data_IF_986122613933
#
_entry.id   IF_986122613933
#
_cell.length_a   1.000
_cell.length_b   1.000
_cell.length_c   1.000
_cell.angle_alpha   90.00
_cell.angle_beta   90.00
_cell.angle_gamma   90.00
#
_symmetry.space_group_name_H-M   'P 1'
#
loop_
_entity.id
_entity.type
_entity.pdbx_description
1 polymer ?
#
# COMPACT_ATOMS: atom_id res chain seq x y z
N UNK A 1 18.72 -21.50 -5.98
CA UNK A 1 18.26 -20.20 -5.35
C UNK A 1 19.39 -19.48 -6.41
N UNK A 2 18.66 -18.07 -7.10
CA UNK A 2 18.63 -17.68 -7.87
C UNK A 2 19.22 -16.30 -7.59
N UNK A 3 20.04 -15.18 -9.20
CA UNK A 3 20.57 -13.72 -8.27
C UNK A 3 20.23 -12.66 -9.33
N UNK A 4 19.96 -11.66 -8.82
CA UNK A 4 19.19 -11.05 -9.84
C UNK A 4 19.85 -9.85 -9.69
N UNK A 5 20.74 -8.78 -10.69
CA UNK A 5 21.52 -7.39 -10.31
C UNK A 5 20.76 -6.51 -10.19
N UNK A 6 20.90 -5.62 -9.74
CA UNK A 6 20.33 -4.02 -9.31
C UNK A 6 19.49 -4.17 -10.47
N UNK A 7 18.20 -3.76 -10.56
CA UNK A 7 17.03 -2.85 -11.61
C UNK A 7 16.70 -4.29 -12.38
N UNK A 8 17.39 -5.34 -12.08
CA UNK A 8 16.48 -6.09 -13.10
C UNK A 8 15.09 -6.97 -13.03
N UNK A 9 14.16 -7.02 -13.99
CA UNK A 9 13.10 -7.28 -13.96
C UNK A 9 13.11 -8.67 -13.32
N UNK A 10 12.39 -9.12 -12.47
CA UNK A 10 11.83 -10.41 -11.46
C UNK A 10 10.75 -11.13 -12.30
N UNK A 11 9.79 -10.44 -12.12
CA UNK A 11 8.53 -10.61 -12.67
C UNK A 11 7.59 -9.61 -13.31
N UNK A 12 7.29 -9.63 -14.87
CA UNK A 12 6.47 -8.38 -15.29
C UNK A 12 5.29 -8.47 -15.03
N UNK A 13 4.49 -7.44 -14.85
CA UNK A 13 3.11 -7.51 -15.04
C UNK A 13 2.08 -8.29 -16.43
N UNK A 14 1.14 -8.66 -16.32
CA UNK A 14 0.64 -9.24 -17.31
C UNK A 14 1.39 -10.63 -17.76
N UNK A 15 2.38 -11.44 -17.07
CA UNK A 15 3.17 -12.77 -17.35
C UNK A 15 1.90 -13.67 -16.61
N UNK A 16 2.02 -14.73 -16.55
CA UNK A 16 1.42 -16.03 -16.14
C UNK A 16 2.03 -16.09 -14.43
N UNK A 17 0.93 -16.39 -13.89
CA UNK A 17 1.13 -16.52 -12.37
C UNK A 17 1.98 -17.71 -11.83
N UNK A 18 2.65 -18.44 -12.05
CA UNK A 18 3.46 -19.75 -11.72
C UNK A 18 4.40 -19.83 -11.08
N UNK A 19 4.80 -18.54 -10.61
CA UNK A 19 6.26 -18.92 -9.35
C UNK A 19 6.16 -17.90 -8.21
N UNK A 20 6.20 -17.54 -7.26
CA UNK A 20 6.78 -16.51 -6.61
C UNK A 20 8.46 -17.13 -5.76
N UNK A 21 9.06 -15.93 -4.81
CA UNK A 21 10.15 -16.38 -4.79
C UNK A 21 10.20 -15.90 -3.44
N UNK A 22 10.64 -16.40 -2.21
CA UNK A 22 11.25 -15.61 -1.29
C UNK A 22 12.42 -15.06 -1.51
N UNK A 23 12.79 -13.92 -0.78
CA UNK A 23 13.67 -12.93 -0.23
C UNK A 23 14.58 -13.49 0.28
N UNK A 24 15.77 -13.98 -0.15
CA UNK A 24 16.91 -14.49 0.81
C UNK A 24 18.24 -13.53 0.69
N UNK A 25 18.24 -12.35 0.73
CA UNK A 25 18.43 -11.49 0.66
C UNK A 25 18.83 -10.34 -0.25
N UNK A 26 19.04 -8.71 0.20
CA UNK A 26 18.78 -7.80 -0.92
C UNK A 26 17.29 -7.45 -0.45
N UNK A 27 16.76 -6.46 -1.51
CA UNK A 27 15.43 -6.19 -1.80
C UNK A 27 14.90 -5.79 -3.38
N UNK A 28 13.18 -6.51 -3.18
CA UNK A 28 12.50 -6.15 -4.24
C UNK A 28 11.02 -4.98 -4.07
N UNK A 29 10.94 -4.43 -5.52
CA UNK A 29 10.33 -3.17 -5.70
C UNK A 29 9.30 -4.11 -5.92
N UNK A 30 7.83 -4.20 -5.57
CA UNK A 30 6.37 -4.51 -6.33
C UNK A 30 5.56 -3.11 -7.06
N UNK A 31 5.78 -2.79 -8.20
CA UNK A 31 5.06 -1.93 -8.71
C UNK A 31 3.45 -2.03 -9.09
N UNK A 32 2.57 -1.45 -8.99
CA UNK A 32 1.57 -1.00 -9.92
C UNK A 32 0.68 0.14 -10.01
N UNK A 33 0.06 0.69 -10.94
CA UNK A 33 -0.56 1.62 -11.37
C UNK A 33 0.20 2.66 -10.12
N UNK A 34 1.54 3.27 -10.65
CA UNK A 34 2.97 4.14 -10.10
C UNK A 34 2.79 4.16 -8.99
N UNK A 35 2.19 2.86 -8.01
CA UNK A 35 2.71 2.61 -6.37
C UNK A 35 3.84 2.42 -6.71
N UNK A 36 4.60 2.17 -5.76
CA UNK A 36 5.89 1.16 -5.36
C UNK A 36 5.82 0.56 -3.78
N UNK A 37 6.27 -0.87 -3.58
CA UNK A 37 6.02 -1.06 -2.60
C UNK A 37 7.42 -2.13 -2.18
N UNK A 38 8.42 -1.73 -1.40
CA UNK A 38 9.91 -2.24 -1.06
C UNK A 38 9.59 -3.65 -0.36
N UNK A 39 10.04 -4.91 -0.67
CA UNK A 39 10.15 -6.43 -0.17
C UNK A 39 11.40 -6.04 0.22
N UNK A 40 11.38 -7.22 1.35
CA UNK A 40 13.07 -7.05 2.50
C UNK A 40 13.01 -8.74 2.45
N UNK A 41 14.16 -8.99 2.88
CA UNK A 41 14.59 -10.35 3.15
C UNK A 41 13.63 -10.78 4.25
N UNK A 42 13.19 -12.42 4.18
CA UNK A 42 11.83 -12.55 4.74
C UNK A 42 10.64 -12.61 3.53
N UNK A 43 10.23 -11.39 2.54
CA UNK A 43 9.05 -11.30 2.29
C UNK A 43 9.42 -12.25 1.21
N UNK A 44 7.70 -12.47 0.08
CA UNK A 44 7.81 -13.57 -0.70
C UNK A 44 7.33 -12.16 -2.14
N UNK A 45 7.89 -12.43 -3.04
CA UNK A 45 7.71 -11.62 -4.09
C UNK A 45 6.56 -12.27 -5.30
N UNK A 46 5.67 -11.47 -5.78
CA UNK A 46 4.71 -12.20 -6.46
C UNK A 46 3.66 -12.60 -5.22
N UNK A 47 3.75 -11.97 -3.67
CA UNK A 47 2.43 -12.11 -2.81
C UNK A 47 1.35 -11.31 -3.05
N UNK A 48 1.19 -10.24 -3.82
CA UNK A 48 -0.12 -9.30 -3.83
C UNK A 48 -0.91 -9.61 -4.61
N UNK A 49 -0.37 -10.72 -5.58
CA UNK A 49 -1.34 -11.25 -6.74
C UNK A 49 -1.16 -12.67 -6.83
N UNK A 50 -0.57 -13.70 -5.83
CA UNK A 50 -0.81 -14.94 -5.62
C UNK A 50 -1.54 -15.89 -5.49
N UNK A 51 -2.87 -15.44 -5.76
CA UNK A 51 -4.04 -16.11 -6.04
C UNK A 51 -4.93 -16.05 -7.24
N UNK A 52 -4.34 -14.71 -7.93
CA UNK A 52 -4.58 -14.43 -9.24
C UNK A 52 -4.11 -15.47 -10.67
N UNK A 53 -4.30 -15.40 -11.81
CA UNK A 53 -3.91 -16.28 -12.77
C UNK A 53 -2.90 -15.58 -13.29
N UNK A 54 -2.66 -13.92 -13.50
CA UNK A 54 -1.58 -13.16 -14.09
C UNK A 54 -1.46 -12.12 -12.94
N UNK A 55 0.12 -11.78 -12.78
CA UNK A 55 0.64 -10.86 -12.27
C UNK A 55 -0.06 -9.31 -12.62
N UNK A 56 -0.63 -8.69 -11.43
CA UNK A 56 -1.31 -7.46 -11.53
C UNK A 56 0.03 -6.86 -11.52
N UNK A 57 1.21 -7.22 -10.47
CA UNK A 57 2.14 -6.20 -10.26
C UNK A 57 3.14 -6.64 -11.14
N UNK A 58 4.01 -5.63 -11.56
CA UNK A 58 6.18 -6.32 -12.33
C UNK A 58 6.94 -5.82 -10.88
N UNK A 59 7.78 -6.99 -10.73
CA UNK A 59 8.79 -7.17 -9.59
C UNK A 59 10.10 -6.62 -9.89
N UNK A 60 10.69 -6.11 -9.43
CA UNK A 60 12.13 -5.44 -9.71
C UNK A 60 12.91 -5.39 -8.95
N UNK A 61 14.37 -5.94 -8.87
CA UNK A 61 15.38 -6.15 -7.77
C UNK A 61 15.90 -4.58 -7.65
N UNK A 62 15.83 -4.08 -6.15
CA UNK A 62 15.93 -2.91 -6.18
C UNK A 62 16.98 -2.36 -5.68
N UNK A 63 17.68 -3.50 -5.32
CA UNK A 63 19.57 -3.65 -5.22
C UNK A 63 19.87 -5.07 -5.47
N UNK A 64 21.25 -5.87 -5.69
CA UNK A 64 21.12 -7.21 -5.63
C UNK A 64 20.94 -7.89 -4.92
N UNK A 65 19.56 -9.27 -5.58
CA UNK A 65 19.47 -9.63 -4.50
C UNK A 65 19.32 -11.11 -5.12
N UNK A 66 19.12 -11.95 -4.05
CA UNK A 66 19.46 -13.47 -3.82
C UNK A 66 17.61 -14.16 -3.83
N UNK A 67 16.69 -14.69 -3.82
CA UNK A 67 15.48 -15.44 -4.45
C UNK A 67 15.46 -16.63 -4.48
N UNK A 68 14.83 -17.32 -3.68
CA UNK A 68 14.70 -19.07 -3.75
C UNK A 68 13.00 -18.98 -4.51
N UNK A 69 13.20 -19.94 -5.80
CA UNK A 69 12.19 -19.82 -6.34
C UNK A 69 11.41 -21.33 -5.88
N UNK A 70 9.56 -20.65 -5.98
CA UNK A 70 8.70 -21.90 -5.61
C UNK A 70 8.16 -21.68 -6.90
N UNK A 71 7.78 -22.55 -7.97
CA UNK A 71 7.19 -22.91 -8.85
C UNK A 71 5.97 -23.48 -8.50
N UNK A 72 5.00 -23.29 -8.84
CA UNK A 72 3.39 -23.54 -8.95
C UNK A 72 2.46 -23.25 -10.25
N UNK A 73 1.21 -24.16 -9.93
CA UNK A 73 0.40 -23.78 -11.34
C UNK A 73 -1.22 -24.28 -10.53
N UNK A 74 -1.25 -23.01 -10.37
CA UNK A 74 -2.89 -22.79 -9.83
C UNK A 74 -3.16 -23.07 -8.35
N UNK A 75 -4.42 -23.13 -7.80
CA UNK A 75 -4.75 -22.69 -6.64
C UNK A 75 -4.37 -24.42 -6.27
N UNK A 76 -4.66 -25.32 -6.63
CA UNK A 76 -4.12 -26.66 -6.20
C UNK A 76 -2.80 -26.68 -5.68
N UNK A 77 -1.96 -26.49 -7.01
CA UNK A 77 -0.12 -26.73 -6.65
C UNK A 77 0.02 -25.61 -5.10
N UNK A 78 -0.60 -24.24 -5.17
CA UNK A 78 -0.06 -23.30 -3.93
C UNK A 78 -1.08 -24.17 -3.16
N UNK A 79 -1.94 -24.42 -2.77
CA UNK A 79 -2.89 -25.52 -1.74
C UNK A 79 -1.59 -26.52 -1.42
N UNK A 80 -0.98 -27.37 -2.14
CA UNK A 80 -0.14 -28.61 -1.71
C UNK A 80 0.84 -28.32 -1.01
N UNK A 81 1.69 -27.17 -1.62
CA UNK A 81 2.49 -26.73 -1.55
C UNK A 81 2.75 -25.87 -0.07
N UNK A 82 1.66 -25.13 0.11
CA UNK A 82 0.81 -24.81 1.80
C UNK A 82 0.68 -26.07 2.37
N UNK A 83 -0.13 -27.06 2.30
CA UNK A 83 -0.15 -28.03 3.14
C UNK A 83 1.10 -29.03 3.46
N UNK A 84 1.69 -29.03 2.61
CA UNK A 84 3.54 -29.66 2.87
C UNK A 84 4.36 -28.70 3.29
N UNK A 85 4.60 -27.70 4.04
CA UNK A 85 5.22 -26.93 4.81
C UNK A 85 4.84 -25.72 5.71
N UNK A 86 4.60 -26.32 6.84
CA UNK A 86 4.01 -25.13 7.58
C UNK A 86 4.87 -23.99 7.75
N UNK A 87 6.32 -23.99 7.93
CA UNK A 87 7.04 -22.82 7.63
C UNK A 87 6.21 -21.65 6.83
N UNK A 88 6.44 -22.79 5.53
CA UNK A 88 5.87 -21.62 4.22
C UNK A 88 4.66 -20.75 4.48
N UNK A 89 3.88 -21.37 5.39
CA UNK A 89 2.30 -21.49 5.85
C UNK A 89 2.16 -19.90 6.66
N UNK A 90 3.18 -19.68 7.53
CA UNK A 90 3.73 -18.59 8.53
C UNK A 90 4.42 -17.88 7.58
N UNK A 91 5.36 -17.88 6.73
CA UNK A 91 5.70 -16.95 6.24
C UNK A 91 5.05 -15.75 5.35
N UNK A 92 3.78 -16.50 4.64
CA UNK A 92 2.67 -15.88 3.77
C UNK A 92 2.43 -15.13 4.45
N UNK A 93 1.79 -15.83 5.62
CA UNK A 93 1.28 -14.78 6.79
C UNK A 93 1.65 -13.29 7.39
N UNK A 94 2.98 -13.50 7.76
CA UNK A 94 4.11 -12.78 8.42
C UNK A 94 4.45 -11.71 7.17
N UNK A 95 4.85 -12.02 6.14
CA UNK A 95 5.13 -11.14 4.67
C UNK A 95 3.86 -10.32 4.80
N UNK A 96 2.87 -10.68 4.13
CA UNK A 96 1.34 -10.14 3.95
C UNK A 96 1.00 -9.34 5.54
N UNK A 97 1.23 -9.50 5.98
CA UNK A 97 0.51 -8.42 7.71
C UNK A 97 1.84 -7.65 7.66
N UNK A 98 2.95 -7.67 6.98
CA UNK A 98 3.85 -6.72 7.08
C UNK A 98 3.67 -5.51 6.29
N UNK A 99 3.14 -6.08 5.73
CA UNK A 99 3.50 -5.09 4.46
C UNK A 99 1.75 -4.46 4.14
N UNK A 100 0.63 -5.11 4.57
CA UNK A 100 -0.12 -4.22 4.44
C UNK A 100 -0.57 -3.46 5.84
N UNK A 101 0.65 -4.07 6.56
CA UNK A 101 0.40 -2.84 8.29
C UNK A 101 1.38 -1.86 7.65
N UNK A 102 2.34 -1.81 6.90
CA UNK A 102 3.32 -0.47 6.01
C UNK A 102 2.41 0.22 5.07
N UNK A 103 1.15 0.27 4.49
CA UNK A 103 0.67 0.63 3.76
C UNK A 103 -0.50 1.15 3.83
N UNK A 104 -1.15 0.84 5.54
CA UNK A 104 -2.30 1.15 6.26
C UNK A 104 -1.78 2.40 7.01
N UNK A 105 -0.72 2.31 7.84
CA UNK A 105 0.28 3.44 8.22
C UNK A 105 0.56 4.17 7.17
N UNK A 106 0.97 4.74 6.28
CA UNK A 106 1.02 4.99 5.01
C UNK A 106 -0.06 6.22 4.28
N UNK A 107 -1.29 5.23 4.07
CA UNK A 107 -2.39 6.29 4.05
C UNK A 107 -2.83 6.70 5.12
N UNK A 108 -2.69 6.15 6.49
CA UNK A 108 -3.35 7.13 7.88
C UNK A 108 -2.41 8.67 7.70
N UNK A 109 -0.90 8.20 7.55
CA UNK A 109 -0.04 9.53 7.22
C UNK A 109 -0.44 10.26 6.47
N UNK A 110 -0.77 10.25 5.30
CA UNK A 110 -1.07 10.71 4.08
C UNK A 110 -2.79 11.85 3.91
N UNK A 111 -3.56 10.72 4.94
CA UNK A 111 -4.64 10.95 5.29
C UNK A 111 -4.79 12.64 6.00
N UNK A 112 -3.97 12.17 7.14
CA UNK A 112 -3.75 13.32 8.21
C UNK A 112 -3.05 14.37 7.25
N UNK A 113 -1.86 14.45 6.62
CA UNK A 113 -1.42 15.86 6.06
C UNK A 113 -2.30 16.01 5.02
N UNK A 114 -3.19 15.37 4.36
CA UNK A 114 -4.16 16.31 3.85
C UNK A 114 -5.09 16.79 3.99
N UNK A 115 -5.69 15.95 5.74
CA UNK A 115 -6.50 16.97 6.42
C UNK A 115 -6.25 18.30 6.88
N UNK A 116 -4.91 17.98 7.34
CA UNK A 116 -4.06 19.49 8.31
C UNK A 116 -3.78 19.86 6.79
N UNK A 117 -3.68 19.94 5.41
CA UNK A 117 -3.26 21.05 4.38
C UNK A 117 -4.74 21.37 4.31
N UNK A 118 -5.93 21.06 4.48
CA UNK A 118 -7.39 21.34 4.30
C UNK A 118 -7.80 22.35 4.62
N UNK A 119 -7.26 22.09 6.23
CA UNK A 119 -8.05 22.96 7.35
C UNK A 119 -6.94 24.32 7.10
N UNK A 120 -5.58 24.44 7.40
CA UNK A 120 -5.14 25.22 7.01
C UNK A 120 -5.33 25.87 5.77
N UNK A 121 -5.28 25.77 5.03
CA UNK A 121 -6.18 26.34 3.85
C UNK A 121 -7.61 27.29 4.56
N UNK A 122 -8.58 26.55 4.65
CA UNK A 122 -9.76 27.10 5.26
C UNK A 122 -9.63 28.32 6.47
N UNK A 123 -8.66 28.09 7.70
CA UNK A 123 -8.44 28.93 8.43
C UNK A 123 -7.88 30.30 7.92
N UNK A 124 -6.69 29.83 7.14
CA UNK A 124 -6.21 31.60 6.69
C UNK A 124 -7.29 31.88 5.69
N UNK A 125 -7.65 31.36 5.12
CA UNK A 125 -8.86 32.70 4.01
C UNK A 125 -9.76 32.84 4.84
N UNK A 126 -9.98 32.05 6.24
CA UNK A 126 -11.02 32.91 7.05
C UNK A 126 -10.54 34.32 7.66
N UNK A 127 -9.38 33.72 8.19
CA UNK A 127 -8.68 34.96 8.69
C UNK A 127 -8.45 35.83 7.96
N UNK A 128 -8.21 35.58 7.00
CA UNK A 128 -8.17 37.04 5.64
C UNK A 128 -8.98 37.88 5.67
N UNK A 129 -10.63 36.72 5.33
CA UNK A 129 -11.24 37.33 5.21
C UNK A 129 -12.21 38.79 6.23
N UNK A 130 -11.87 38.36 7.50
CA UNK A 130 -12.43 38.29 8.72
C UNK A 130 -10.93 40.03 9.02
N UNK A 131 -9.88 39.63 8.74
CA UNK A 131 -8.76 41.35 8.48
C UNK A 131 -9.35 42.22 7.47
N UNK A 132 -9.72 41.95 5.86
CA UNK A 132 -10.57 42.74 5.38
C UNK A 132 -11.68 43.15 5.69
N UNK A 133 -12.54 42.53 6.25
CA UNK A 133 -13.94 43.43 7.02
C UNK A 133 -13.29 44.45 7.81
N UNK A 134 -12.59 43.97 8.86
CA UNK A 134 -12.12 45.01 10.17
C UNK A 134 -11.62 46.17 9.38
N UNK A 135 -10.54 46.58 8.10
CA UNK A 135 -10.55 47.75 7.66
C UNK A 135 -11.04 48.11 6.48
N UNK A 136 -12.61 46.85 6.47
CA UNK A 136 -13.24 48.00 5.81
C UNK A 136 -13.03 47.65 3.92
N UNK A 137 -12.12 46.50 4.15
CA UNK A 137 -11.88 46.44 2.37
C UNK A 137 -12.87 45.02 2.15
N UNK A 138 -13.06 44.13 0.97
CA UNK A 138 -13.97 43.12 0.62
C UNK A 138 -12.32 42.38 0.07
N UNK A 139 -12.49 41.18 1.17
CA UNK A 139 -11.53 40.09 0.69
C UNK A 139 -11.51 39.34 -0.79
N UNK A 140 -10.65 39.67 -1.17
CA UNK A 140 -10.87 38.61 -2.53
C UNK A 140 -10.91 37.17 -2.15
N UNK A 141 -11.57 36.33 -2.79
CA UNK A 141 -11.43 34.83 -2.95
C UNK A 141 -10.15 34.33 -3.56
N UNK A 142 -9.89 33.39 -3.03
CA UNK A 142 -8.28 32.42 -3.54
C UNK A 142 -9.30 31.80 -4.99
N UNK A 143 -8.23 31.98 -6.45
CA UNK A 143 -8.50 31.18 -7.70
C UNK A 143 -8.81 29.89 -7.21
N UNK A 144 -9.70 29.06 -7.98
CA UNK A 144 -9.26 27.48 -7.09
C UNK A 144 -9.86 27.25 -6.55
N UNK A 145 -10.62 27.86 -5.63
CA UNK A 145 -11.00 27.47 -4.05
C UNK A 145 -12.19 26.24 -4.27
N UNK A 146 -13.10 26.32 -5.54
CA UNK A 146 -14.04 24.90 -5.67
C UNK A 146 -13.45 23.46 -5.78
N UNK A 147 -12.07 23.83 -6.15
CA UNK A 147 -10.91 22.52 -6.05
C UNK A 147 -10.70 22.01 -4.60
N UNK A 148 -11.23 22.78 -3.97
CA UNK A 148 -10.69 22.56 -2.34
C UNK A 148 -12.23 22.09 -1.58
N UNK A 149 -12.45 20.47 -2.25
CA UNK A 149 -13.36 19.93 -1.41
C UNK A 149 -12.63 18.63 0.04
N UNK A 150 -13.23 18.47 0.99
CA UNK A 150 -13.10 18.01 1.86
C UNK A 150 -12.87 16.53 2.12
N UNK A 151 -11.94 16.04 2.15
CA UNK A 151 -12.02 14.34 2.06
C UNK A 151 -13.55 13.67 3.07
N UNK A 152 -14.08 12.63 2.32
CA UNK A 152 -15.38 12.23 2.95
C UNK A 152 -15.20 11.44 3.72
N UNK A 153 -15.81 10.74 4.60
CA UNK A 153 -15.79 9.85 5.61
C UNK A 153 -15.28 8.71 5.07
N UNK A 154 -15.39 7.86 3.33
CA UNK A 154 -15.18 6.61 3.29
C UNK A 154 -13.74 6.76 2.77
N UNK A 155 -12.95 8.20 2.85
CA UNK A 155 -11.56 8.27 2.65
C UNK A 155 -10.58 8.17 3.99
N UNK A 156 -11.52 7.49 5.52
CA UNK A 156 -10.71 7.67 6.24
C UNK A 156 -9.80 6.04 6.15
N UNK A 157 -8.44 6.21 6.64
CA UNK A 157 -8.25 4.45 6.17
C UNK A 157 -8.87 3.92 7.15
N UNK A 158 -8.59 2.63 7.23
CA UNK A 158 -9.27 1.53 8.20
C UNK A 158 -8.04 1.47 9.07
N UNK A 159 -9.02 1.22 10.42
CA UNK A 159 -8.21 1.20 11.71
C UNK A 159 -8.31 -0.13 12.44
N UNK A 160 -7.79 -1.01 11.45
CA UNK A 160 -7.82 -3.03 12.14
C UNK A 160 -6.46 -3.15 11.74
N UNK A 161 -5.30 -2.03 11.78
CA UNK A 161 -4.08 -2.47 12.51
C UNK A 161 -3.68 -3.68 13.88
N UNK A 162 -4.58 -2.99 14.69
CA UNK A 162 -4.16 -4.05 15.83
C UNK A 162 -5.07 -5.73 15.99
N UNK A 163 -5.50 -5.69 14.79
CA UNK A 163 -5.90 -6.93 14.14
C UNK A 163 -5.31 -7.52 13.51
N UNK A 164 -4.43 -6.77 12.38
CA UNK A 164 -3.13 -7.39 11.78
C UNK A 164 -2.19 -7.73 13.15
N UNK A 165 -1.61 -7.20 13.57
CA UNK A 165 -1.02 -6.91 14.86
C UNK A 165 -1.18 -8.20 15.89
N UNK A 166 -2.63 -8.39 16.02
CA UNK A 166 -2.90 -9.56 17.04
C UNK A 166 -2.99 -10.64 16.09
N UNK A 167 -2.70 -10.89 14.95
CA UNK A 167 -3.06 -11.95 14.27
C UNK A 167 -1.45 -12.44 14.37
N UNK A 168 -0.68 -11.58 13.54
CA UNK A 168 0.60 -12.05 13.45
C UNK A 168 1.46 -12.15 14.85
N UNK A 169 1.14 -12.19 16.18
CA UNK A 169 1.23 -12.51 17.62
C UNK A 169 0.34 -13.71 17.55
N UNK A 170 -0.26 -13.87 17.79
CA UNK A 170 -0.54 -15.14 17.26
C UNK A 170 -0.25 -16.18 16.68
N UNK A 171 0.44 -15.96 15.50
CA UNK A 171 1.30 -16.74 14.30
C UNK A 171 2.77 -16.73 14.77
N UNK A 172 3.20 -15.71 15.45
CA UNK A 172 4.50 -16.24 15.89
C UNK A 172 4.66 -16.72 17.06
N UNK A 173 3.78 -16.91 18.14
CA UNK A 173 3.48 -17.38 19.39
C UNK A 173 3.12 -18.91 19.17
N UNK A 174 2.59 -19.51 18.38
CA UNK A 174 1.93 -20.91 17.74
C UNK A 174 2.90 -21.47 17.58
N UNK A 175 4.07 -22.45 18.58
CA UNK A 175 4.82 -23.19 18.02
C UNK A 175 5.00 -24.33 17.49
N UNK A 176 3.47 -24.74 17.89
CA UNK A 176 2.97 -25.98 17.79
C UNK A 176 1.66 -26.16 16.80
N UNK A 177 0.97 -25.62 16.36
CA UNK A 177 -0.72 -25.17 15.83
C UNK A 177 -0.11 -25.44 14.42
N UNK A 178 -0.67 -26.15 13.75
CA UNK A 178 -1.05 -25.82 12.26
C UNK A 178 -1.68 -25.02 11.72
N UNK A 179 -1.51 -24.10 11.10
CA UNK A 179 -2.68 -23.07 11.10
C UNK A 179 -2.96 -23.57 9.52
N UNK A 180 -4.54 -24.09 9.11
CA UNK A 180 -4.82 -25.39 7.93
C UNK A 180 -4.64 -23.90 6.89
N UNK A 181 -3.77 -24.85 5.32
CA UNK A 181 -3.58 -24.25 4.07
C UNK A 181 -4.72 -23.82 3.63
N UNK A 182 -5.94 -23.84 3.51
CA UNK A 182 -6.93 -23.11 3.28
C UNK A 182 -7.51 -21.93 3.80
N UNK A 183 -7.54 -21.73 5.61
CA UNK A 183 -7.03 -20.63 6.39
C UNK A 183 -6.40 -19.43 5.47
N UNK A 184 -5.08 -19.91 5.44
CA UNK A 184 -3.85 -19.54 4.92
C UNK A 184 -4.38 -18.83 3.36
N UNK A 185 -5.19 -19.73 2.49
CA UNK A 185 -5.28 -19.43 1.14
C UNK A 185 -6.31 -18.13 1.44
N UNK A 186 -7.50 -18.52 2.14
CA UNK A 186 -8.73 -17.65 2.43
C UNK A 186 -8.39 -16.02 3.18
N UNK A 187 -7.04 -15.60 4.16
CA UNK A 187 -6.15 -14.99 4.49
C UNK A 187 -5.76 -14.17 3.50
N UNK A 188 -5.02 -14.90 2.40
CA UNK A 188 -4.30 -14.28 1.17
C UNK A 188 -5.29 -13.39 0.03
N UNK A 189 -6.65 -14.01 -0.24
CA UNK A 189 -7.24 -13.71 -0.79
C UNK A 189 -7.62 -12.37 -0.24
N UNK A 190 -8.58 -12.27 1.11
CA UNK A 190 -8.97 -11.28 2.10
C UNK A 190 -8.12 -10.07 1.97
N UNK A 191 -6.12 -10.25 2.11
CA UNK A 191 -5.36 -9.47 2.16
C UNK A 191 -5.22 -9.02 0.91
N UNK A 192 -5.05 -9.42 -0.52
CA UNK A 192 -5.00 -8.44 -1.44
C UNK A 192 -6.56 -7.92 -1.90
N UNK A 193 -7.31 -8.30 -1.28
CA UNK A 193 -8.61 -7.20 -1.33
C UNK A 193 -8.40 -5.80 -0.43
N UNK A 194 -7.68 -6.14 0.31
CA UNK A 194 -7.65 -5.07 1.20
C UNK A 194 -6.02 -4.17 0.86
N UNK A 195 -4.90 -4.96 0.06
CA UNK A 195 -4.29 -4.07 -0.32
C UNK A 195 -4.44 -2.94 -1.55
N UNK A 196 -5.53 -3.52 -2.26
CA UNK A 196 -5.68 -3.21 -3.83
C UNK A 196 -7.09 -1.96 -3.22
N UNK A 197 -7.93 -1.41 -2.07
CA UNK A 197 -8.35 -0.47 -1.12
C UNK A 197 -7.51 0.02 -0.83
N UNK A 198 -6.35 -0.40 -0.16
CA UNK A 198 -5.56 0.95 0.42
C UNK A 198 -4.52 1.48 -0.88
N UNK A 199 -4.19 1.00 -1.94
CA UNK A 199 -3.67 1.29 -3.39
C UNK A 199 -4.59 2.82 -3.67
N UNK A 200 -6.08 2.29 -3.49
CA UNK A 200 -7.00 3.04 -4.89
C UNK A 200 -7.30 4.41 -3.17
N UNK A 201 -7.05 4.13 -2.05
CA UNK A 201 -7.02 5.41 -1.22
C UNK A 201 -5.66 5.87 -1.34
N UNK A 202 -4.83 5.48 -1.34
CA UNK A 202 -3.49 6.26 -1.15
C UNK A 202 -3.52 7.18 -2.82
N UNK A 203 -4.16 6.73 -3.86
CA UNK A 203 -4.20 7.01 -5.17
C UNK A 203 -5.32 8.56 -4.60
N UNK A 204 -6.17 8.52 -4.40
CA UNK A 204 -6.94 9.35 -3.74
C UNK A 204 -6.84 10.64 -3.03
N UNK A 205 -5.99 10.33 -2.26
CA UNK A 205 -5.04 11.10 -1.10
C UNK A 205 -4.07 11.90 -2.15
N UNK A 206 -3.62 11.18 -2.55
CA UNK A 206 -2.59 11.71 -3.94
C UNK A 206 -3.07 13.08 -4.57
N UNK A 207 -4.40 13.13 -5.09
CA UNK A 207 -5.42 13.83 -6.54
C UNK A 207 -5.32 14.78 -5.21
N UNK A 208 -5.94 14.78 -3.56
CA UNK A 208 -6.75 15.66 -3.15
C UNK A 208 -5.35 16.54 -2.53
N UNK A 209 -4.51 16.36 -2.21
CA UNK A 209 -3.39 16.55 -2.14
C UNK A 209 -2.57 17.55 -2.82
N UNK A 210 -2.70 17.50 -4.39
CA UNK A 210 -2.54 18.07 -5.48
C UNK A 210 -3.23 18.92 -5.51
N UNK A 211 -4.55 19.08 -5.47
CA UNK A 211 -5.49 19.55 -5.65
C UNK A 211 -5.24 21.45 -4.67
N UNK A 212 -5.25 20.32 -3.57
CA UNK A 212 -5.08 21.43 -2.46
C UNK A 212 -3.80 22.29 -2.60
N UNK A 213 -2.73 21.77 -2.94
CA UNK A 213 -1.28 22.12 -2.95
C UNK A 213 -1.44 23.50 -4.46
N UNK A 214 -2.22 23.11 -5.25
CA UNK A 214 -2.38 24.06 -7.06
C UNK A 214 -3.42 25.51 -6.49
N UNK A 215 -4.28 25.39 -5.02
CA UNK A 215 -4.93 26.08 -4.72
C UNK A 215 -3.81 26.96 -3.64
N UNK A 216 -3.05 26.74 -2.89
CA UNK A 216 -1.97 27.08 -2.29
C UNK A 216 -1.05 27.80 -2.95
N UNK A 217 -0.39 27.24 -4.10
CA UNK A 217 0.43 27.39 -4.88
C UNK A 217 0.04 28.56 -6.27
N UNK A 218 -1.07 29.05 -6.28
CA UNK A 218 -1.35 29.78 -7.12
C UNK A 218 -0.47 31.13 -7.39
N UNK A 219 -0.10 31.71 -8.33
CA UNK A 219 0.67 33.09 -8.66
C UNK A 219 -0.10 33.80 -8.82
N UNK A 220 -1.48 33.19 -9.19
CA UNK A 220 -2.82 34.50 -9.89
C UNK A 220 -3.19 35.27 -8.46
N UNK A 221 -2.92 35.11 -7.49
CA UNK A 221 -3.45 35.80 -6.39
C UNK A 221 -2.45 36.21 -5.52
N UNK A 222 -1.27 36.65 -6.32
CA UNK A 222 -0.26 37.75 -6.04
C UNK A 222 -0.91 39.06 -7.53
N UNK A 223 -1.08 38.83 -8.63
CA UNK A 223 -1.97 39.81 -9.28
C UNK A 223 -2.63 40.57 -8.75
#
# INVERSE_FOLDING_TARGET
MENFEAKKEIIAEGSDNNIFYIIAGGSVTASVSGHEIILKKGDIVGIFDITSTTHTYSYNAAEDCALIPYPFNGTESLLALLNNNSDLRKLFILSFCRNIVFLIREAQTSYKESMDLYNYIQQATEEYHNICQEIGLHGKTLPYMEELQPLESEDTPPFFLDDYYAFMRKIISETTGTVPSQFVYGFLVKSQEDVGKMLTLSQKLLESQKSYAHVLLNEDFLD
#
